data_IF_463885998765
#
_entry.id   IF_463885998765
#
_cell.length_a   1.000
_cell.length_b   1.000
_cell.length_c   1.000
_cell.angle_alpha   90.00
_cell.angle_beta   90.00
_cell.angle_gamma   90.00
#
_symmetry.space_group_name_H-M   'P 1'
#
loop_
_entity.id
_entity.type
_entity.pdbx_description
1 polymer ?
#
# COMPACT_ATOMS: atom_id res chain seq x y z
N UNK A 1 -1.30 9.37 -2.73
CA UNK A 1 -0.28 8.21 -2.97
C UNK A 1 0.73 7.49 -4.19
N UNK A 2 1.23 7.80 -4.25
CA UNK A 2 2.20 7.08 -5.52
C UNK A 2 1.41 6.09 -6.21
N UNK A 3 1.53 5.94 -7.69
CA UNK A 3 1.14 4.57 -8.39
C UNK A 3 1.58 3.30 -7.79
N UNK A 4 3.22 3.49 -7.66
CA UNK A 4 3.61 2.44 -7.77
C UNK A 4 2.85 1.73 -6.23
N UNK A 5 2.29 2.76 -4.71
CA UNK A 5 2.27 1.94 -4.05
C UNK A 5 0.60 1.53 -3.57
N UNK A 6 0.15 2.16 -4.98
CA UNK A 6 -1.29 1.23 -5.03
C UNK A 6 -1.45 0.69 -5.64
N UNK A 7 -0.85 0.06 -6.75
CA UNK A 7 -0.36 -1.23 -7.49
C UNK A 7 0.10 -2.30 -5.93
N UNK A 8 1.12 -1.92 -5.26
CA UNK A 8 1.34 -2.86 -4.50
C UNK A 8 0.06 -3.64 -3.48
N UNK A 9 -0.73 -2.48 -3.18
CA UNK A 9 -1.57 -2.50 -2.14
C UNK A 9 -2.42 -3.95 -3.25
N UNK A 10 -3.15 -3.37 -4.25
CA UNK A 10 -4.02 -4.27 -5.46
C UNK A 10 -3.08 -5.79 -5.00
N UNK A 11 -1.88 -5.89 -5.58
CA UNK A 11 -1.56 -7.29 -5.90
C UNK A 11 -1.40 -7.71 -4.27
N UNK A 12 -1.47 -7.18 -2.96
CA UNK A 12 -1.28 -7.82 -2.09
C UNK A 12 -2.06 -8.03 -0.83
N UNK A 13 -3.17 -7.10 -1.08
CA UNK A 13 -4.01 -6.53 -0.07
C UNK A 13 -5.50 -7.17 -0.84
N UNK A 14 -5.74 -7.06 -1.97
CA UNK A 14 -6.46 -7.66 -2.98
C UNK A 14 -6.56 -8.98 -3.79
N UNK A 15 -5.62 -9.27 -4.05
CA UNK A 15 -5.22 -10.03 -5.05
C UNK A 15 -4.13 -11.05 -4.31
N UNK A 16 -3.93 -11.11 -2.73
CA UNK A 16 -3.29 -11.88 -2.08
C UNK A 16 -1.68 -12.70 -2.84
N UNK A 17 -1.23 -12.07 -3.76
CA UNK A 17 -0.28 -12.68 -3.72
C UNK A 17 0.94 -12.69 -2.59
N UNK A 18 2.14 -13.12 -2.62
CA UNK A 18 3.20 -12.85 -1.98
C UNK A 18 4.01 -12.17 -2.13
N UNK A 19 4.90 -11.87 -1.45
CA UNK A 19 5.81 -10.55 -1.74
C UNK A 19 6.57 -11.00 -3.13
N UNK A 20 7.22 -12.61 -2.52
CA UNK A 20 8.64 -12.73 -3.44
C UNK A 20 7.32 -12.78 -5.37
N UNK A 21 6.62 -12.57 -5.59
CA UNK A 21 5.71 -13.09 -6.26
C UNK A 21 5.68 -11.31 -7.51
N UNK A 22 5.16 -10.67 -6.09
CA UNK A 22 5.14 -9.04 -6.44
C UNK A 22 6.46 -8.36 -6.73
N UNK A 23 7.47 -8.82 -6.37
CA UNK A 23 8.70 -8.81 -6.19
C UNK A 23 9.50 -8.63 -7.58
N UNK A 24 9.03 -9.83 -8.31
CA UNK A 24 9.08 -10.25 -9.76
C UNK A 24 8.57 -9.40 -10.62
N UNK A 25 6.98 -9.29 -10.01
CA UNK A 25 6.19 -8.59 -11.36
C UNK A 25 6.58 -7.09 -11.53
N UNK A 26 7.12 -6.80 -10.42
CA UNK A 26 7.18 -5.15 -10.45
C UNK A 26 8.75 -4.45 -10.67
N UNK A 27 9.34 -5.96 -10.60
CA UNK A 27 10.62 -5.89 -10.71
C UNK A 27 11.51 -5.23 -10.14
N UNK A 28 11.45 -5.08 -8.61
CA UNK A 28 11.80 -4.06 -7.52
C UNK A 28 12.52 -5.37 -6.04
N UNK A 29 13.24 -5.07 -5.41
CA UNK A 29 13.54 -5.93 -4.35
C UNK A 29 12.40 -5.64 -2.91
N UNK A 30 12.00 -6.92 -2.48
CA UNK A 30 11.50 -7.37 -1.46
C UNK A 30 11.10 -6.88 -0.29
N UNK A 31 12.43 -6.01 0.19
CA UNK A 31 12.63 -5.30 1.03
C UNK A 31 11.89 -3.54 0.66
N UNK A 32 11.88 -3.74 -0.34
CA UNK A 32 11.37 -2.31 -1.39
C UNK A 32 9.65 -2.33 -1.23
N UNK A 33 8.86 -3.83 -1.93
CA UNK A 33 8.04 -4.07 -1.99
C UNK A 33 7.48 -3.74 -0.14
N UNK A 34 8.20 -4.36 0.77
CA UNK A 34 6.95 -4.58 2.18
C UNK A 34 7.53 -2.77 2.78
N UNK A 35 8.63 -2.32 2.28
CA UNK A 35 8.32 -0.89 2.56
C UNK A 35 7.67 0.25 2.30
N UNK A 36 7.27 -0.03 0.51
CA UNK A 36 6.16 0.53 -0.10
C UNK A 36 4.71 0.13 0.51
N UNK A 37 4.59 -0.95 0.84
CA UNK A 37 3.49 -1.36 1.77
C UNK A 37 2.86 -1.05 2.98
N UNK A 38 4.02 -0.88 3.73
CA UNK A 38 3.72 -0.13 5.01
C UNK A 38 3.41 1.39 4.83
N UNK A 39 4.08 1.89 4.12
CA UNK A 39 4.05 3.37 3.77
C UNK A 39 2.88 3.33 3.29
N UNK A 40 2.18 2.92 1.85
CA UNK A 40 0.85 2.72 1.66
C UNK A 40 -0.31 2.63 2.53
N UNK A 41 -0.24 1.77 3.36
CA UNK A 41 -0.92 1.32 4.55
C UNK A 41 -1.60 2.46 5.19
N UNK A 42 -0.64 3.00 6.02
CA UNK A 42 -0.06 4.48 6.83
C UNK A 42 -0.93 5.41 6.12
N UNK A 43 -0.88 6.00 4.79
CA UNK A 43 -1.04 6.43 4.04
C UNK A 43 -2.93 6.68 4.09
N UNK A 44 -3.07 5.11 3.53
CA UNK A 44 -4.52 4.74 3.89
C UNK A 44 -5.34 4.76 4.85
N UNK A 45 -4.41 4.65 6.22
CA UNK A 45 -5.00 5.01 7.08
C UNK A 45 -5.51 6.35 7.41
N UNK A 46 -4.33 7.45 7.24
CA UNK A 46 -4.32 8.39 8.05
C UNK A 46 -5.18 9.19 6.78
N UNK A 47 -5.18 9.21 5.73
CA UNK A 47 -6.63 9.57 4.89
C UNK A 47 -7.57 9.12 5.75
N UNK A 48 -8.28 7.98 6.14
CA UNK A 48 -9.58 7.32 6.54
C UNK A 48 -9.23 8.26 7.95
N UNK A 49 -8.97 8.44 8.64
CA UNK A 49 -9.09 9.47 9.98
C UNK A 49 -8.84 10.37 9.59
N UNK A 50 -8.32 11.16 8.57
CA UNK A 50 -8.35 12.68 8.52
C UNK A 50 -9.77 12.70 7.94
N UNK A 51 -10.59 12.10 7.43
CA UNK A 51 -12.06 12.60 6.80
C UNK A 51 -13.19 12.15 7.75
N UNK A 52 -12.76 11.00 8.65
CA UNK A 52 -13.71 10.84 9.73
C UNK A 52 -13.86 12.16 11.18
N UNK A 53 -12.63 12.76 11.15
CA UNK A 53 -12.22 14.14 12.05
C UNK A 53 -13.06 15.11 11.49
N UNK A 54 -13.22 15.48 10.29
CA UNK A 54 -14.24 16.24 9.09
C UNK A 54 -15.79 16.69 9.42
N UNK A 55 -16.19 15.36 10.11
CA UNK A 55 -17.57 15.64 10.29
C UNK A 55 -18.24 15.62 11.78
N UNK A 56 -17.34 16.49 13.07
CA UNK A 56 -17.59 16.64 13.73
C UNK A 56 -16.72 17.75 14.36
N UNK A 57 -18.01 19.02 14.19
CA UNK A 57 -17.56 20.44 14.50
C UNK A 57 -19.13 21.10 14.84
#
# INVERSE_FOLDING_TARGET
MPEQQRMIIQLRDIEEYDFDEISKMLSMNNTAVRVALSRARKTIRERLTNTHNYGIK
#
